data_IF_791640276493
#
_entry.id   IF_791640276493
#
_cell.length_a   1.000
_cell.length_b   1.000
_cell.length_c   1.000
_cell.angle_alpha   90.00
_cell.angle_beta   90.00
_cell.angle_gamma   90.00
#
_symmetry.space_group_name_H-M   'P 1'
#
loop_
_entity.id
_entity.type
_entity.pdbx_description
1 polymer ?
#
# COMPACT_ATOMS: atom_id res chain seq x y z
N UNK A 1 13.71 -5.21 -30.38
CA UNK A 1 14.72 -4.13 -29.31
C UNK A 1 14.33 -2.73 -29.83
N UNK A 2 14.00 -1.47 -29.48
CA UNK A 2 14.09 -0.30 -30.27
C UNK A 2 15.32 0.13 -30.54
N UNK A 3 16.37 0.34 -31.17
CA UNK A 3 17.49 1.60 -31.45
C UNK A 3 17.59 2.30 -30.37
N UNK A 4 16.39 3.21 -30.11
CA UNK A 4 16.70 4.28 -29.38
C UNK A 4 16.30 4.12 -27.65
N UNK A 5 16.43 2.85 -26.93
CA UNK A 5 16.41 2.43 -25.89
C UNK A 5 17.64 2.55 -25.44
N UNK A 6 17.56 3.12 -24.13
CA UNK A 6 19.03 2.79 -22.81
C UNK A 6 18.68 0.95 -22.73
N UNK A 7 19.72 0.48 -22.55
CA UNK A 7 19.87 -0.70 -22.29
C UNK A 7 19.31 -0.95 -21.03
N UNK A 8 19.26 -0.44 -19.80
CA UNK A 8 18.12 -0.57 -18.66
C UNK A 8 16.96 -0.48 -19.35
N UNK A 9 16.28 0.13 -20.03
CA UNK A 9 15.06 0.41 -20.53
C UNK A 9 14.70 -1.07 -20.95
N UNK A 10 15.01 -1.48 -22.04
CA UNK A 10 15.31 -2.79 -22.59
C UNK A 10 15.25 -4.38 -21.46
N UNK A 11 15.61 -4.18 -21.06
CA UNK A 11 15.76 -5.14 -19.68
C UNK A 11 14.57 -4.90 -18.27
N UNK A 12 13.68 -3.40 -18.41
CA UNK A 12 12.64 -3.62 -17.52
C UNK A 12 11.27 -4.37 -17.85
N UNK A 13 10.42 -4.85 -16.93
CA UNK A 13 9.74 -5.69 -16.24
C UNK A 13 8.63 -4.54 -15.76
N UNK A 14 8.02 -3.93 -16.60
CA UNK A 14 6.83 -3.05 -15.85
C UNK A 14 5.39 -3.64 -15.04
N UNK A 15 5.36 -2.94 -13.86
CA UNK A 15 4.39 -3.62 -13.14
C UNK A 15 2.90 -3.47 -13.94
N UNK A 16 1.81 -4.30 -13.91
CA UNK A 16 1.03 -4.79 -14.77
C UNK A 16 -0.25 -4.37 -13.73
N UNK A 17 -0.87 -3.08 -14.18
CA UNK A 17 -1.79 -2.75 -13.27
C UNK A 17 -3.44 -3.62 -12.99
N UNK A 18 -4.13 -3.39 -11.74
CA UNK A 18 -5.38 -4.20 -12.19
C UNK A 18 -6.32 -3.60 -13.19
N UNK A 19 -6.90 -4.75 -13.81
CA UNK A 19 -8.08 -4.14 -15.01
C UNK A 19 -8.71 -3.33 -14.59
N UNK A 20 -8.73 -1.97 -15.46
CA UNK A 20 -9.77 -1.06 -15.12
C UNK A 20 -11.39 -1.08 -16.43
N UNK A 21 -12.41 -1.93 -16.21
CA UNK A 21 -13.16 -2.22 -17.13
C UNK A 21 -13.97 -1.56 -16.97
N UNK A 22 -14.42 -1.22 -18.76
CA UNK A 22 -15.09 -0.40 -19.56
C UNK A 22 -16.66 -0.53 -19.31
N UNK A 23 -17.51 -1.63 -18.84
CA UNK A 23 -18.49 -2.07 -19.02
C UNK A 23 -18.76 -1.07 -17.86
N UNK A 24 -20.57 -1.09 -18.30
CA UNK A 24 -21.63 -0.70 -17.44
C UNK A 24 -22.24 -1.51 -16.44
N UNK A 25 -22.56 -1.44 -15.39
CA UNK A 25 -22.89 -2.38 -14.31
C UNK A 25 -22.15 -3.51 -13.97
N UNK A 26 -21.07 -2.68 -13.75
CA UNK A 26 -19.64 -3.76 -13.18
C UNK A 26 -19.85 -3.40 -11.57
N UNK A 27 -19.27 -5.35 -11.01
CA UNK A 27 -18.97 -4.93 -9.63
C UNK A 27 -17.35 -4.90 -9.70
N UNK A 28 -16.52 -3.98 -9.12
CA UNK A 28 -15.11 -3.95 -9.11
C UNK A 28 -14.46 -4.51 -7.90
N UNK A 29 -13.55 -5.30 -7.76
CA UNK A 29 -13.65 -5.93 -6.59
C UNK A 29 -12.15 -6.49 -6.34
N UNK A 30 -11.24 -5.83 -7.24
CA UNK A 30 -9.74 -6.52 -7.87
C UNK A 30 -8.50 -5.30 -7.82
N UNK A 31 -8.71 -3.96 -7.07
CA UNK A 31 -7.53 -2.86 -6.76
C UNK A 31 -7.97 -2.76 -5.58
N UNK A 32 -8.39 -3.17 -4.59
CA UNK A 32 -8.62 -2.68 -3.32
C UNK A 32 -8.80 -0.96 -2.93
N UNK A 33 -9.94 -0.56 -4.05
CA UNK A 33 -10.27 0.74 -3.63
C UNK A 33 -11.20 0.82 -2.51
N UNK A 34 -11.76 1.85 -1.71
CA UNK A 34 -12.78 1.81 -0.41
C UNK A 34 -13.92 1.86 -1.30
N UNK A 35 -15.31 1.26 -1.14
CA UNK A 35 -15.79 1.21 -1.32
C UNK A 35 -17.41 2.64 -1.12
N UNK A 36 -16.62 3.32 -0.27
CA UNK A 36 -17.01 4.48 -0.06
C UNK A 36 -16.69 6.12 -0.59
N UNK A 37 -17.38 7.03 -0.93
CA UNK A 37 -16.53 7.88 -1.44
C UNK A 37 -15.66 8.74 -0.08
N UNK A 38 -14.44 9.59 -0.70
CA UNK A 38 -14.30 10.12 0.78
C UNK A 38 -14.84 11.55 1.12
N UNK A 39 -14.15 11.98 2.19
CA UNK A 39 -14.58 12.82 3.25
C UNK A 39 -14.76 13.81 2.84
N UNK A 40 -16.44 14.18 3.27
CA UNK A 40 -17.05 15.63 2.45
C UNK A 40 -16.21 16.57 2.54
N UNK A 41 -15.46 16.78 3.83
CA UNK A 41 -14.39 17.47 4.19
C UNK A 41 -13.61 17.96 3.18
N UNK A 42 -12.71 16.86 2.71
CA UNK A 42 -11.66 16.66 1.95
C UNK A 42 -12.32 17.03 0.30
N UNK A 43 -13.52 16.66 -0.25
CA UNK A 43 -14.66 16.95 -1.39
C UNK A 43 -14.40 18.89 -1.77
N UNK A 44 -14.61 19.04 -0.25
CA UNK A 44 -15.38 21.05 0.28
C UNK A 44 -14.13 21.52 0.22
N UNK A 45 -13.09 20.97 0.87
CA UNK A 45 -11.50 21.49 0.70
C UNK A 45 -10.87 21.74 -0.85
N UNK A 46 -11.17 20.39 -1.63
CA UNK A 46 -10.63 21.03 -3.10
C UNK A 46 -11.39 21.82 -4.31
N UNK A 47 -12.66 21.40 -3.75
CA UNK A 47 -13.57 22.44 -4.85
C UNK A 47 -13.37 24.25 -4.66
N UNK A 48 -12.67 24.26 -2.49
CA UNK A 48 -12.47 25.60 -2.74
C UNK A 48 -11.75 26.11 -3.19
N UNK A 49 -10.57 25.49 -3.31
CA UNK A 49 -9.12 25.45 -3.69
C UNK A 49 -9.20 25.39 -5.41
N UNK A 50 -10.34 24.99 -5.87
CA UNK A 50 -10.05 25.24 -7.28
C UNK A 50 -10.38 26.80 -8.34
N UNK A 51 -9.21 27.66 -8.18
CA UNK A 51 -9.39 28.92 -8.34
C UNK A 51 -8.48 29.10 -8.91
N UNK A 52 -7.88 30.71 -9.41
CA UNK A 52 -7.37 31.11 -10.30
C UNK A 52 -5.75 31.26 -9.82
N UNK A 53 -5.58 30.65 -8.41
CA UNK A 53 -4.52 30.57 -7.54
C UNK A 53 -3.62 29.20 -8.32
N UNK A 54 -4.21 28.48 -8.82
CA UNK A 54 -4.00 26.78 -9.37
C UNK A 54 -2.86 27.47 -11.14
N UNK A 55 -2.69 28.84 -11.28
CA UNK A 55 -1.43 29.42 -12.09
C UNK A 55 -0.16 29.65 -11.47
N UNK A 56 -0.25 29.18 -10.30
CA UNK A 56 1.13 29.17 -9.47
C UNK A 56 1.68 27.70 -9.10
N UNK A 57 2.79 27.99 -9.23
CA UNK A 57 3.37 26.52 -8.45
C UNK A 57 2.33 26.43 -7.13
N UNK A 58 2.50 25.18 -6.61
CA UNK A 58 2.02 24.74 -5.27
C UNK A 58 3.56 24.77 -4.20
N UNK A 59 3.08 24.64 -2.82
CA UNK A 59 4.60 24.84 -2.45
C UNK A 59 5.11 23.32 -2.74
N UNK A 60 6.67 23.60 -2.51
CA UNK A 60 7.53 22.48 -3.52
C UNK A 60 7.82 21.43 -1.99
N UNK A 61 7.25 21.67 -0.51
CA UNK A 61 7.83 20.83 0.90
C UNK A 61 6.51 20.38 1.28
N UNK A 62 4.72 20.96 0.51
CA UNK A 62 3.71 20.78 1.01
C UNK A 62 4.14 20.99 2.83
N UNK A 63 4.73 21.73 3.25
CA UNK A 63 4.61 22.21 4.76
C UNK A 63 3.42 21.81 5.71
N UNK A 64 2.40 22.41 5.08
CA UNK A 64 0.94 22.79 5.60
C UNK A 64 0.11 21.21 5.77
N UNK A 65 0.72 20.07 4.72
CA UNK A 65 0.28 18.68 4.99
C UNK A 65 1.00 18.32 5.52
N UNK A 66 1.81 17.95 5.62
CA UNK A 66 3.38 17.69 6.62
C UNK A 66 3.26 17.74 8.45
N UNK A 67 2.61 19.30 8.31
CA UNK A 67 2.88 19.41 10.16
C UNK A 67 1.18 19.25 10.29
N UNK A 68 0.08 18.74 9.74
CA UNK A 68 -1.09 18.23 9.50
C UNK A 68 -1.01 16.67 10.01
N UNK A 69 0.29 16.17 9.20
CA UNK A 69 0.27 14.47 9.27
C UNK A 69 0.68 14.37 10.54
N UNK A 70 2.53 15.48 10.95
CA UNK A 70 2.80 15.22 11.91
C UNK A 70 1.83 15.80 13.57
N UNK A 71 1.12 16.35 13.24
CA UNK A 71 -0.22 16.33 14.31
C UNK A 71 -0.81 15.14 14.69
N UNK A 72 -1.24 14.39 13.41
CA UNK A 72 -1.85 13.46 13.85
C UNK A 72 -1.49 11.88 14.26
N UNK A 73 0.26 12.11 14.32
CA UNK A 73 0.54 11.10 14.99
C UNK A 73 1.29 11.18 16.14
N UNK A 74 0.99 12.59 16.78
CA UNK A 74 2.14 13.32 18.00
C UNK A 74 3.41 13.30 17.54
N UNK A 75 4.00 13.55 16.02
CA UNK A 75 5.33 13.93 15.86
C UNK A 75 5.68 14.81 14.96
N UNK A 76 6.73 15.40 14.57
CA UNK A 76 7.37 16.75 14.16
C UNK A 76 7.10 17.02 12.73
N UNK A 77 7.16 18.05 11.73
CA UNK A 77 7.08 18.38 10.23
C UNK A 77 8.57 17.42 9.54
N UNK A 78 9.55 17.18 10.75
CA UNK A 78 10.98 17.46 9.89
C UNK A 78 10.88 15.87 9.88
N UNK A 79 9.68 15.06 10.43
CA UNK A 79 9.87 13.86 10.74
C UNK A 79 8.72 12.68 9.71
N UNK A 80 7.85 13.99 8.60
CA UNK A 80 7.05 13.55 7.29
C UNK A 80 7.64 14.13 6.05
N UNK A 81 7.64 12.99 5.52
CA UNK A 81 7.78 13.03 3.75
C UNK A 81 6.44 12.99 2.92
N UNK A 82 6.12 13.73 2.07
CA UNK A 82 5.01 13.28 1.48
C UNK A 82 5.50 13.38 -0.53
N UNK A 83 4.53 12.21 -0.81
CA UNK A 83 5.07 12.60 -2.58
C UNK A 83 3.54 12.09 -3.28
N UNK A 84 4.05 11.44 -4.38
CA UNK A 84 2.76 11.14 -5.30
C UNK A 84 1.88 9.85 -5.46
N UNK A 85 1.30 9.71 -4.47
CA UNK A 85 1.13 8.24 -4.23
C UNK A 85 2.02 7.57 -2.92
N UNK A 86 2.14 6.25 -2.28
CA UNK A 86 3.26 5.86 -1.77
C UNK A 86 4.00 4.68 -2.95
N UNK A 87 3.50 5.01 -4.02
CA UNK A 87 4.18 4.00 -5.00
C UNK A 87 5.71 5.02 -5.23
N UNK A 88 5.26 6.86 -5.24
CA UNK A 88 6.87 7.71 -5.43
C UNK A 88 7.29 7.88 -4.31
N UNK A 89 6.88 7.47 -2.98
CA UNK A 89 7.65 7.68 -1.56
C UNK A 89 8.66 6.50 -1.42
N UNK A 90 7.74 5.05 -1.83
CA UNK A 90 8.74 4.26 -1.67
C UNK A 90 9.74 3.63 -2.83
N UNK A 91 9.68 4.46 -4.20
CA UNK A 91 10.37 4.66 -4.82
C UNK A 91 11.72 5.89 -4.61
N UNK A 92 11.40 7.02 -3.45
CA UNK A 92 12.42 7.54 -3.27
C UNK A 92 13.23 6.52 -1.85
N UNK A 93 12.50 6.06 -0.82
CA UNK A 93 12.92 5.80 -0.18
C UNK A 93 13.69 3.98 -0.83
N UNK A 94 13.63 3.42 -1.72
CA UNK A 94 14.30 2.56 -2.36
C UNK A 94 15.43 3.08 -2.97
N UNK A 95 15.75 4.46 -3.24
CA UNK A 95 16.50 4.82 -3.88
C UNK A 95 17.64 5.65 -2.93
N UNK A 96 17.33 6.03 -1.81
CA UNK A 96 17.94 6.96 -0.65
C UNK A 96 18.50 5.88 0.01
N UNK A 97 17.56 4.48 0.67
CA UNK A 97 18.15 4.05 1.81
C UNK A 97 18.49 2.22 1.81
N UNK A 98 18.36 1.90 0.66
CA UNK A 98 18.81 1.06 0.10
C UNK A 98 20.07 0.46 -0.21
N UNK A 99 21.48 0.11 0.79
CA UNK A 99 22.49 0.09 0.74
C UNK A 99 22.87 -0.98 -0.86
N UNK A 100 23.54 -0.35 -1.92
CA UNK A 100 22.99 -0.68 -3.38
C UNK A 100 23.94 -2.10 -3.41
N UNK A 101 25.23 -2.82 -2.89
CA UNK A 101 26.09 -3.44 -2.68
C UNK A 101 25.73 -5.04 -1.86
N UNK A 102 24.30 -4.90 -1.33
CA UNK A 102 23.75 -5.81 -0.75
C UNK A 102 22.29 -5.97 -0.97
N UNK A 103 21.68 -7.38 -1.27
CA UNK A 103 20.36 -7.41 -1.57
C UNK A 103 19.24 -6.88 -0.54
N UNK A 104 18.39 -5.81 -1.04
CA UNK A 104 16.89 -5.84 -0.20
C UNK A 104 16.36 -7.42 -0.05
N UNK A 105 15.67 -7.38 1.16
CA UNK A 105 15.21 -8.44 1.39
C UNK A 105 13.26 -8.06 1.36
N UNK A 106 12.81 -8.62 0.78
CA UNK A 106 11.06 -8.57 1.02
C UNK A 106 10.56 -9.93 1.40
N UNK A 107 9.31 -10.27 1.80
CA UNK A 107 8.92 -11.84 1.62
C UNK A 107 8.60 -12.03 0.09
N UNK A 108 8.26 -13.45 -0.08
CA UNK A 108 8.16 -14.09 -1.49
C UNK A 108 6.76 -13.79 -2.17
N UNK A 109 5.77 -13.37 -0.86
CA UNK A 109 4.43 -13.30 -1.71
C UNK A 109 4.34 -12.05 -0.96
N UNK A 110 4.00 -11.27 -1.52
CA UNK A 110 4.10 -8.96 -1.20
C UNK A 110 3.98 -8.44 -2.27
N UNK A 111 4.21 -6.94 -1.89
CA UNK A 111 3.61 -6.00 -3.09
C UNK A 111 4.12 -6.29 -4.13
N UNK A 112 4.41 -6.33 -5.18
CA UNK A 112 4.60 -6.78 -6.69
C UNK A 112 5.23 -5.65 -7.54
N UNK A 113 5.43 -4.61 -6.77
CA UNK A 113 6.25 -3.70 -7.44
C UNK A 113 7.85 -3.54 -6.81
N UNK A 114 7.83 -4.17 -5.31
CA UNK A 114 9.49 -4.19 -5.18
C UNK A 114 10.31 -4.34 -5.96
N UNK A 115 9.89 -5.78 -6.74
CA UNK A 115 11.02 -6.18 -8.23
C UNK A 115 11.29 -5.63 -8.53
N UNK A 116 9.86 -4.57 -9.18
CA UNK A 116 9.72 -3.37 -10.34
C UNK A 116 11.25 -2.17 -9.68
N UNK A 117 10.85 -1.68 -8.38
CA UNK A 117 11.75 -1.12 -8.17
C UNK A 117 13.16 -0.89 -8.10
N UNK A 118 13.44 -2.82 -7.68
CA UNK A 118 14.92 -3.08 -7.76
C UNK A 118 15.16 -3.32 -8.89
N UNK A 119 14.34 -3.11 -9.72
CA UNK A 119 15.43 -3.50 -11.47
C UNK A 119 15.27 -2.05 -12.04
N UNK A 120 14.29 -1.31 -11.56
CA UNK A 120 14.83 -0.09 -12.20
C UNK A 120 15.58 0.75 -11.82
N UNK A 121 16.29 0.66 -10.47
CA UNK A 121 17.19 1.24 -9.86
C UNK A 121 18.42 0.04 -9.46
N UNK A 122 18.53 -1.14 -10.27
CA UNK A 122 19.93 -1.55 -10.31
C UNK A 122 19.75 -2.38 -9.03
N UNK A 123 19.09 -2.71 -8.33
CA UNK A 123 19.13 -3.05 -6.87
C UNK A 123 19.18 -4.56 -6.72
N UNK A 124 19.50 -5.60 -6.28
CA UNK A 124 19.47 -6.71 -6.39
C UNK A 124 18.54 -6.86 -4.68
N UNK A 125 17.79 -7.88 -4.97
CA UNK A 125 17.18 -8.34 -4.02
C UNK A 125 17.00 -9.67 -3.93
N UNK A 126 16.53 -10.16 -2.51
CA UNK A 126 16.12 -11.91 -2.42
C UNK A 126 15.25 -11.57 -1.58
N UNK A 127 13.64 -12.51 -2.59
CA UNK A 127 12.84 -13.16 -1.45
C UNK A 127 13.20 -13.84 -0.13
N UNK A 128 12.09 -13.28 0.80
CA UNK A 128 12.04 -14.47 1.96
C UNK A 128 10.63 -15.26 2.24
N UNK A 129 10.81 -16.62 1.91
CA UNK A 129 9.74 -17.42 2.31
C UNK A 129 9.05 -17.07 3.22
N UNK A 130 7.38 -16.94 3.31
CA UNK A 130 6.54 -17.15 4.17
C UNK A 130 6.37 -18.33 4.82
N UNK A 131 6.01 -18.76 5.65
CA UNK A 131 5.75 -19.88 6.34
C UNK A 131 5.09 -20.75 5.76
N UNK A 132 4.21 -21.95 6.09
CA UNK A 132 3.15 -22.36 6.11
C UNK A 132 1.52 -21.27 5.99
N UNK A 133 1.81 -21.41 7.00
CA UNK A 133 0.67 -20.19 6.89
C UNK A 133 0.42 -18.77 7.07
N UNK A 134 1.36 -18.96 5.60
CA UNK A 134 1.73 -17.28 4.87
C UNK A 134 2.12 -16.05 5.63
N UNK A 135 2.27 -16.24 7.16
CA UNK A 135 2.81 -15.41 8.09
C UNK A 135 4.48 -14.78 7.86
N UNK A 136 4.93 -13.60 7.83
CA UNK A 136 6.44 -13.82 8.38
C UNK A 136 7.05 -14.08 9.91
N UNK A 137 8.15 -14.70 9.87
CA UNK A 137 9.06 -14.74 10.46
C UNK A 137 10.42 -13.68 10.47
N UNK A 138 10.24 -12.85 11.57
CA UNK A 138 11.54 -11.82 11.35
C UNK A 138 12.75 -12.39 11.59
N UNK A 139 12.83 -13.51 12.02
CA UNK A 139 14.24 -13.82 12.12
C UNK A 139 14.85 -14.40 11.14
N UNK A 140 13.80 -14.83 9.93
CA UNK A 140 14.33 -15.17 8.52
C UNK A 140 15.35 -13.69 7.79
N UNK A 141 14.77 -12.80 8.60
CA UNK A 141 15.77 -11.58 7.82
C UNK A 141 16.69 -11.16 8.65
N UNK A 142 17.33 -11.87 9.62
CA UNK A 142 18.31 -11.68 10.44
C UNK A 142 19.84 -12.03 9.58
N UNK A 143 19.21 -11.75 8.34
CA UNK A 143 20.60 -11.99 7.09
C UNK A 143 21.92 -10.89 6.67
N UNK A 144 22.43 -10.66 6.32
CA UNK A 144 23.46 -9.85 5.65
C UNK A 144 22.19 -9.23 4.39
N UNK A 145 22.13 -7.93 4.41
CA UNK A 145 21.01 -7.14 3.36
C UNK A 145 21.22 -6.08 3.18
N UNK A 146 20.87 -5.03 2.03
CA UNK A 146 20.77 -3.57 2.14
C UNK A 146 19.97 -3.17 2.38
N UNK A 147 18.98 -3.70 2.67
CA UNK A 147 17.54 -3.46 3.75
C UNK A 147 16.42 -3.88 3.48
N UNK A 148 15.25 -4.42 4.40
CA UNK A 148 14.18 -4.94 4.18
C UNK A 148 12.93 -4.17 3.99
N UNK A 149 11.85 -4.72 3.20
CA UNK A 149 10.66 -3.47 3.05
C UNK A 149 9.62 -5.05 3.78
N UNK A 150 8.75 -4.45 4.41
CA UNK A 150 7.85 -5.15 4.90
C UNK A 150 6.29 -4.62 4.58
N UNK A 151 5.59 -5.13 3.88
CA UNK A 151 4.32 -4.37 3.70
C UNK A 151 3.28 -5.16 5.10
N UNK A 152 2.50 -4.36 5.72
CA UNK A 152 2.04 -4.13 6.92
C UNK A 152 0.67 -3.57 6.75
N UNK A 153 -0.46 -4.32 6.76
CA UNK A 153 -0.55 -6.00 6.57
C UNK A 153 0.35 -5.59 4.98
N UNK A 154 0.08 -7.57 5.07
CA UNK A 154 0.73 -7.62 3.51
C UNK A 154 -0.33 -7.64 2.25
N UNK A 155 0.51 -7.53 1.64
CA UNK A 155 -0.22 -6.77 0.16
C UNK A 155 -1.26 -7.53 -0.21
N UNK A 156 -1.07 -8.74 -0.27
CA UNK A 156 -1.95 -10.10 -0.88
C UNK A 156 -2.55 -11.02 -0.07
N UNK A 157 -2.00 -11.44 1.04
CA UNK A 157 -2.14 -12.63 2.06
C UNK A 157 -3.38 -11.40 3.15
N UNK A 158 -3.00 -10.42 3.42
CA UNK A 158 -3.45 -9.44 4.56
C UNK A 158 -3.55 -9.72 5.73
N UNK A 159 -2.30 -10.52 6.30
CA UNK A 159 -1.82 -11.09 7.30
C UNK A 159 -1.06 -9.74 8.23
N UNK A 160 -0.79 -9.23 8.95
CA UNK A 160 -0.11 -8.40 10.16
C UNK A 160 0.87 -9.25 10.58
N UNK A 161 2.86 -7.91 10.89
CA UNK A 161 2.86 -8.69 11.46
C UNK A 161 2.79 -7.50 12.93
N UNK A 162 3.26 -8.25 14.05
CA UNK A 162 2.78 -7.25 15.29
C UNK A 162 3.94 -6.55 15.59
N UNK A 163 3.75 -5.37 16.20
CA UNK A 163 4.64 -4.58 16.61
C UNK A 163 6.02 -4.80 17.52
N UNK A 164 5.60 -5.68 18.57
CA UNK A 164 6.92 -6.64 18.74
C UNK A 164 7.96 -7.33 17.98
N UNK A 165 7.02 -8.03 16.75
CA UNK A 165 8.18 -8.36 16.04
C UNK A 165 8.79 -6.98 14.76
N UNK A 166 8.48 -6.36 14.65
CA UNK A 166 8.97 -5.61 13.81
C UNK A 166 9.47 -4.46 14.45
N UNK A 167 9.73 -4.29 16.17
CA UNK A 167 10.82 -3.64 17.23
C UNK A 167 11.86 -4.85 17.21
N UNK A 168 11.91 -6.02 17.10
CA UNK A 168 12.23 -6.79 16.89
C UNK A 168 13.78 -6.89 15.92
N UNK A 169 12.85 -7.27 14.75
CA UNK A 169 13.26 -6.89 13.52
C UNK A 169 14.10 -5.05 13.08
N UNK A 170 13.93 -4.35 14.21
CA UNK A 170 14.82 -2.97 13.52
C UNK A 170 15.85 -3.44 14.84
N UNK A 171 15.93 -3.90 16.08
CA UNK A 171 17.30 -4.14 16.86
C UNK A 171 18.16 -5.29 16.24
N UNK A 172 17.21 -6.33 15.85
CA UNK A 172 18.54 -7.19 15.06
C UNK A 172 18.85 -6.98 13.89
N UNK A 173 18.53 -5.35 12.92
CA UNK A 173 19.28 -4.94 11.70
C UNK A 173 19.46 -3.40 12.21
N UNK A 174 20.43 -2.73 12.93
CA UNK A 174 20.67 -1.63 13.56
C UNK A 174 20.65 -0.70 12.49
N UNK A 175 21.54 -1.52 11.43
CA UNK A 175 22.52 -0.67 10.52
C UNK A 175 21.46 -0.31 8.90
N UNK A 176 20.56 -1.20 9.16
CA UNK A 176 19.86 -1.36 7.88
C UNK A 176 18.68 -0.81 8.01
N UNK A 177 17.96 0.04 6.88
CA UNK A 177 16.78 0.92 6.93
C UNK A 177 15.68 -0.45 6.47
N UNK A 178 14.33 -0.15 7.82
CA UNK A 178 13.16 -1.09 7.07
C UNK A 178 12.55 -0.16 7.08
N UNK A 179 11.69 -0.63 5.95
CA UNK A 179 10.89 -0.25 5.18
C UNK A 179 9.25 -1.15 5.66
N UNK A 180 8.53 -0.03 6.56
CA UNK A 180 7.17 -0.74 6.64
C UNK A 180 5.81 -0.11 5.54
N UNK A 181 5.58 -0.90 4.79
CA UNK A 181 4.79 -0.59 3.98
C UNK A 181 3.11 -0.68 4.40
N UNK A 182 2.43 0.21 4.74
CA UNK A 182 1.37 -0.14 5.70
C UNK A 182 -0.01 0.63 5.34
N UNK A 183 0.20 0.26 3.56
CA UNK A 183 -0.77 0.65 2.65
C UNK A 183 -2.09 0.34 3.21
N UNK A 184 -2.66 -0.53 4.18
CA UNK A 184 -3.65 -0.90 4.65
C UNK A 184 -3.91 -0.73 5.78
N UNK A 185 -2.95 -0.34 7.09
CA UNK A 185 -3.27 -0.51 8.25
C UNK A 185 -4.26 -0.06 9.09
N UNK A 186 -5.51 0.54 8.53
CA UNK A 186 -6.24 1.54 8.81
C UNK A 186 -7.82 0.10 9.01
N UNK A 187 -7.38 -0.67 8.77
CA UNK A 187 -8.27 -2.02 8.47
C UNK A 187 -8.15 -2.85 9.62
N UNK A 188 -7.42 -2.87 10.49
CA UNK A 188 -7.60 -3.62 11.68
C UNK A 188 -5.88 -4.15 11.92
N UNK A 189 -5.27 -3.42 11.25
CA UNK A 189 -3.63 -4.02 11.80
C UNK A 189 -2.89 -2.28 13.13
N UNK A 190 -1.95 -2.52 13.66
CA UNK A 190 -1.57 -1.84 14.67
C UNK A 190 -0.71 -0.71 13.65
N UNK A 191 -0.65 0.56 13.76
CA UNK A 191 0.71 1.03 13.27
C UNK A 191 1.86 1.15 13.65
N UNK A 192 3.27 0.72 13.22
CA UNK A 192 4.42 1.05 13.51
C UNK A 192 4.77 1.96 13.63
N UNK A 193 3.92 3.69 13.25
CA UNK A 193 4.74 4.74 13.03
C UNK A 193 4.95 4.77 14.50
N UNK A 194 5.00 4.40 16.15
CA UNK A 194 5.03 4.93 17.34
C UNK A 194 6.81 4.13 17.32
N UNK A 195 6.50 3.28 17.00
CA UNK A 195 7.99 2.61 16.80
C UNK A 195 9.44 3.40 15.98
N UNK A 196 8.82 4.49 15.33
CA UNK A 196 9.72 5.12 14.69
C UNK A 196 10.55 6.40 15.36
N UNK A 197 9.70 6.55 16.84
CA UNK A 197 10.34 7.21 17.97
C UNK A 197 11.76 6.47 18.95
N UNK A 198 11.35 5.01 18.80
CA UNK A 198 12.24 4.27 19.20
C UNK A 198 13.35 3.52 18.50
N UNK A 199 13.54 3.65 17.09
CA UNK A 199 13.59 2.56 16.49
C UNK A 199 14.36 3.60 15.04
N UNK A 200 15.19 4.66 15.01
CA UNK A 200 15.73 5.37 14.05
C UNK A 200 16.05 4.74 12.32
N UNK A 201 16.27 3.60 12.38
CA UNK A 201 16.31 2.92 11.16
C UNK A 201 14.41 2.47 10.44
N UNK A 202 13.93 2.31 11.34
CA UNK A 202 12.62 2.44 10.77
C UNK A 202 11.86 3.56 9.90
N UNK A 203 11.05 3.43 8.47
CA UNK A 203 10.69 4.51 8.04
C UNK A 203 9.04 3.72 7.53
N UNK A 204 7.93 3.94 8.37
CA UNK A 204 6.61 3.89 7.83
C UNK A 204 6.22 4.46 6.84
N UNK A 205 5.46 3.90 5.87
CA UNK A 205 5.12 4.56 4.29
C UNK A 205 3.56 4.36 4.21
N UNK A 206 2.62 5.05 4.11
CA UNK A 206 1.42 5.05 4.39
C UNK A 206 0.68 5.95 3.03
N UNK A 207 -0.54 5.14 2.75
CA UNK A 207 -1.10 6.28 1.56
C UNK A 207 -2.71 6.69 1.93
N UNK A 208 -3.12 7.41 0.93
CA UNK A 208 -4.38 7.81 1.23
C UNK A 208 -5.49 6.78 0.12
N UNK A 209 -4.84 6.40 -0.29
CA UNK A 209 -5.59 5.62 -1.75
C UNK A 209 -6.44 4.46 -1.03
N UNK A 210 -6.39 4.28 -0.05
CA UNK A 210 -7.06 2.68 0.60
C UNK A 210 -8.01 3.79 1.59
N UNK A 211 -7.63 3.58 2.76
CA UNK A 211 -8.65 3.95 3.58
C UNK A 211 -9.05 5.59 3.67
N UNK A 212 -8.57 6.35 3.40
CA UNK A 212 -9.15 7.52 2.87
C UNK A 212 -9.90 7.75 1.60
N UNK A 213 -10.06 6.76 0.67
CA UNK A 213 -10.92 6.51 -0.43
C UNK A 213 -10.41 8.14 -1.50
N UNK A 214 -9.00 8.01 -1.60
CA UNK A 214 -8.31 8.89 -2.70
C UNK A 214 -7.42 8.65 -3.62
N UNK A 215 -7.43 7.42 -3.89
CA UNK A 215 -7.05 6.78 -4.90
C UNK A 215 -6.37 7.54 -5.96
N UNK A 216 -7.48 8.01 -6.39
CA UNK A 216 -7.34 9.18 -8.05
C UNK A 216 -6.81 10.36 -7.61
N UNK A 217 -6.27 10.78 -6.31
CA UNK A 217 -5.77 12.04 -5.77
C UNK A 217 -4.53 12.00 -5.76
N UNK A 218 -3.80 10.46 -5.90
CA UNK A 218 -2.25 10.53 -5.75
C UNK A 218 -1.53 10.87 -4.67
N UNK A 219 -1.62 10.52 -3.63
CA UNK A 219 -0.87 11.13 -1.88
C UNK A 219 -0.41 9.93 -1.44
N UNK A 220 0.42 9.95 -1.38
CA UNK A 220 1.27 9.00 0.13
C UNK A 220 2.34 9.92 0.98
N UNK A 221 2.99 9.17 2.08
CA UNK A 221 3.55 10.09 2.98
C UNK A 221 4.19 9.19 3.36
N UNK A 222 5.08 9.11 4.42
CA UNK A 222 6.41 8.70 5.09
C UNK A 222 6.83 9.08 6.28
N UNK A 223 6.68 8.26 7.34
CA UNK A 223 7.44 8.54 8.79
C UNK A 223 8.61 8.15 9.44
N UNK A 224 9.39 8.65 9.63
CA UNK A 224 10.65 8.04 10.20
C UNK A 224 11.90 9.07 10.96
N UNK A 225 13.70 8.68 10.84
CA UNK A 225 13.97 9.68 11.68
C UNK A 225 14.20 10.60 10.47
N UNK A 226 14.65 12.29 11.01
CA UNK A 226 14.83 12.72 9.87
C UNK A 226 15.73 12.61 8.90
N UNK A 227 16.92 11.85 9.33
CA UNK A 227 17.90 11.59 8.42
C UNK A 227 17.37 11.01 7.66
N UNK A 228 16.80 10.04 7.70
CA UNK A 228 15.68 9.25 6.44
C UNK A 228 15.00 9.90 5.50
N UNK A 229 14.06 11.00 6.02
CA UNK A 229 13.35 11.59 5.39
C UNK A 229 13.86 13.06 4.75
N UNK A 230 15.27 13.36 5.20
CA UNK A 230 15.76 13.85 3.99
C UNK A 230 16.87 13.52 3.20
N UNK A 231 16.97 12.06 2.81
CA UNK A 231 17.55 11.01 2.24
C UNK A 231 16.42 11.42 1.30
N UNK A 232 15.08 11.12 1.18
CA UNK A 232 13.91 10.79 0.17
C UNK A 232 13.91 12.38 -0.04
N UNK A 233 13.68 12.92 0.62
CA UNK A 233 13.78 14.86 0.09
C UNK A 233 14.95 15.25 -0.71
N UNK A 234 16.10 14.88 -0.60
CA UNK A 234 17.29 14.75 -1.64
C UNK A 234 16.76 13.93 -3.20
N UNK A 235 16.32 12.77 -3.11
CA UNK A 235 15.97 12.37 -4.32
C UNK A 235 14.91 12.74 -5.05
N UNK A 236 13.66 12.67 -4.48
CA UNK A 236 12.61 13.90 -4.36
C UNK A 236 13.04 15.27 -5.52
N UNK A 237 14.00 16.18 -5.00
CA UNK A 237 14.53 17.31 -5.58
C UNK A 237 15.26 16.80 -6.45
N UNK A 238 15.77 16.22 -6.68
CA UNK A 238 16.79 16.32 -7.99
C UNK A 238 15.97 14.98 -8.97
N UNK A 239 14.55 15.01 -8.86
CA UNK A 239 14.03 14.22 -9.86
C UNK A 239 12.37 14.95 -10.61
N UNK A 240 11.52 15.63 -9.24
CA UNK A 240 10.60 16.21 -9.18
C UNK A 240 10.72 17.37 -7.87
N UNK A 241 10.21 18.52 -8.17
CA UNK A 241 10.59 19.13 -6.99
C UNK A 241 9.08 19.38 -6.55
N UNK A 242 7.90 19.58 -7.45
CA UNK A 242 6.76 19.81 -7.09
C UNK A 242 5.48 18.75 -7.36
N UNK A 243 6.15 17.54 -6.62
CA UNK A 243 5.28 16.01 -6.91
C UNK A 243 3.90 16.05 -6.76
N UNK A 244 3.57 16.76 -6.06
CA UNK A 244 2.08 17.13 -5.14
C UNK A 244 1.36 18.52 -6.46
N UNK A 245 0.31 18.12 -6.52
CA UNK A 245 -0.30 19.56 -7.17
C UNK A 245 -0.91 20.29 -5.77
N UNK A 246 -1.80 21.61 -5.91
CA UNK A 246 -2.00 22.27 -5.06
C UNK A 246 -3.61 21.68 -4.24
N UNK A 247 -4.12 21.01 -4.92
CA UNK A 247 -5.24 20.59 -4.52
C UNK A 247 -5.59 19.32 -4.44
N UNK A 248 -4.22 18.57 -4.47
CA UNK A 248 -3.68 17.44 -3.53
C UNK A 248 -3.53 17.59 -2.25
N UNK A 249 -2.74 18.45 -2.40
CA UNK A 249 -2.18 19.35 -0.57
C UNK A 249 -3.22 19.09 0.00
N UNK A 250 -4.41 19.97 -0.37
CA UNK A 250 -5.22 20.70 0.45
C UNK A 250 -7.02 19.53 0.49
N UNK A 251 -6.57 18.16 -0.29
CA UNK A 251 -7.99 17.57 -0.18
C UNK A 251 -7.26 16.68 0.98
N UNK A 252 -5.89 15.98 0.48
CA UNK A 252 -5.00 15.36 1.71
C UNK A 252 -4.84 15.73 3.23
N UNK A 253 -4.66 17.14 2.79
CA UNK A 253 -4.98 17.57 4.51
C UNK A 253 -6.22 18.34 4.99
N UNK A 254 -7.23 17.97 4.57
CA UNK A 254 -8.65 17.87 4.99
C UNK A 254 -9.03 16.49 4.92
N UNK A 255 -8.47 15.50 4.70
CA UNK A 255 -9.03 14.22 4.86
C UNK A 255 -8.10 13.74 6.21
N UNK A 256 -7.16 13.77 6.25
CA UNK A 256 -6.13 13.26 7.59
C UNK A 256 -6.85 14.19 8.16
N UNK A 257 -7.46 15.04 8.74
CA UNK A 257 -7.95 15.69 9.62
C UNK A 257 -9.22 15.00 9.98
N UNK A 258 -9.76 14.20 8.95
CA UNK A 258 -11.08 13.89 9.48
C UNK A 258 -11.45 12.74 9.94
N UNK A 259 -10.83 12.31 10.96
CA UNK A 259 -10.18 10.86 11.44
C UNK A 259 -11.96 10.26 11.31
N UNK A 260 -12.78 11.25 11.65
CA UNK A 260 -13.91 10.84 12.39
C UNK A 260 -14.68 10.14 10.96
N UNK A 261 -14.47 10.29 9.78
CA UNK A 261 -14.83 9.97 8.52
C UNK A 261 -14.50 8.32 8.80
N UNK A 262 -12.68 8.48 8.20
CA UNK A 262 -11.76 7.03 8.37
C UNK A 262 -12.68 6.27 9.46
N UNK A 263 -12.48 6.49 10.67
CA UNK A 263 -13.11 5.36 11.35
C UNK A 263 -14.29 4.82 11.44
N UNK A 264 -15.44 5.77 11.12
CA UNK A 264 -16.59 5.46 10.31
C UNK A 264 -16.68 4.15 8.98
N UNK A 265 -15.46 4.70 7.71
CA UNK A 265 -15.96 3.84 7.03
C UNK A 265 -15.10 2.54 7.18
N UNK A 266 -13.66 2.69 7.80
CA UNK A 266 -12.81 1.01 7.92
C UNK A 266 -13.56 0.13 8.93
N UNK A 267 -14.54 0.95 9.73
CA UNK A 267 -15.47 0.18 10.60
C UNK A 267 -16.06 -0.53 9.91
N UNK A 268 -17.19 0.13 8.75
CA UNK A 268 -17.77 -0.74 7.46
C UNK A 268 -17.27 -1.65 7.26
N UNK A 269 -15.78 -1.25 6.76
CA UNK A 269 -15.55 -2.56 5.71
C UNK A 269 -14.64 -3.54 6.43
N UNK A 270 -14.53 -3.62 7.85
CA UNK A 270 -13.71 -4.34 8.58
C UNK A 270 -15.11 -5.04 9.03
N UNK A 271 -16.37 -4.95 9.35
CA UNK A 271 -17.60 -5.61 9.54
C UNK A 271 -17.90 -6.30 8.45
N UNK A 272 -18.35 -5.36 7.36
CA UNK A 272 -18.57 -6.83 6.34
C UNK A 272 -17.68 -7.48 5.98
N UNK A 273 -16.51 -7.51 6.27
CA UNK A 273 -15.40 -8.26 5.72
C UNK A 273 -15.46 -9.53 6.70
N UNK A 274 -15.74 -9.22 8.31
CA UNK A 274 -16.09 -10.44 8.63
C UNK A 274 -17.20 -11.62 8.41
N UNK A 275 -18.52 -10.81 8.07
CA UNK A 275 -19.78 -11.20 7.73
C UNK A 275 -19.49 -12.07 6.17
N UNK A 276 -18.61 -11.41 5.48
CA UNK A 276 -18.48 -12.02 4.54
C UNK A 276 -17.58 -13.23 4.44
N UNK A 277 -16.19 -13.21 5.16
CA UNK A 277 -15.56 -14.19 5.09
C UNK A 277 -16.64 -15.80 6.11
N UNK A 278 -17.40 -15.75 6.97
CA UNK A 278 -18.16 -16.46 7.78
C UNK A 278 -19.18 -16.98 6.38
N UNK A 279 -19.90 -16.35 5.57
CA UNK A 279 -20.32 -16.52 4.53
C UNK A 279 -19.43 -17.39 3.14
N UNK A 280 -18.18 -16.91 2.72
CA UNK A 280 -17.34 -17.85 1.97
C UNK A 280 -16.54 -19.25 2.58
N UNK A 281 -16.89 -19.48 3.69
CA UNK A 281 -16.33 -20.40 4.88
C UNK A 281 -17.81 -21.66 5.14
N UNK A 282 -18.82 -20.71 4.67
CA UNK A 282 -20.16 -21.78 4.70
C UNK A 282 -20.29 -22.50 3.49
N UNK A 283 -19.32 -21.56 2.40
CA UNK A 283 -19.15 -22.03 0.14
C UNK A 283 -18.38 -23.27 0.60
N UNK A 284 -17.66 -23.20 1.51
CA UNK A 284 -16.16 -24.73 1.42
C UNK A 284 -15.16 -23.92 1.23
N UNK A 285 -14.98 -22.19 0.99
CA UNK A 285 -13.76 -21.98 0.81
C UNK A 285 -12.71 -21.70 1.78
N UNK A 286 -11.39 -21.85 1.57
CA UNK A 286 -10.27 -21.51 2.32
C UNK A 286 -9.75 -20.12 2.29
N UNK A 287 -9.82 -19.45 3.64
CA UNK A 287 -9.52 -17.88 3.72
C UNK A 287 -8.66 -17.49 5.25
N UNK A 288 -7.24 -16.78 4.36
CA UNK A 288 -6.71 -16.03 5.17
C UNK A 288 -6.97 -15.13 5.81
N UNK A 289 -6.85 -15.30 7.29
CA UNK A 289 -7.21 -13.95 8.36
C UNK A 289 -6.45 -12.81 7.88
N UNK A 290 -7.53 -11.72 7.78
CA UNK A 290 -6.69 -10.29 7.12
C UNK A 290 -6.85 -8.84 7.90
N UNK A 291 -6.00 -8.43 7.58
CA UNK A 291 -6.28 -7.22 8.47
C UNK A 291 -6.30 -5.87 7.37
N UNK A 292 -6.80 -5.99 5.91
CA UNK A 292 -6.58 -5.33 4.85
C UNK A 292 -8.40 -5.43 4.63
N UNK A 293 -8.26 -4.22 3.42
CA UNK A 293 -9.52 -4.27 2.92
C UNK A 293 -10.17 -5.36 1.89
N UNK A 294 -9.26 -6.43 1.76
CA UNK A 294 -9.45 -7.82 0.73
C UNK A 294 -9.39 -9.20 1.92
N UNK A 295 -9.93 -9.96 1.43
CA UNK A 295 -9.68 -11.15 1.80
C UNK A 295 -8.93 -12.08 0.68
N UNK A 296 -7.91 -12.98 0.79
CA UNK A 296 -6.90 -14.23 0.13
C UNK A 296 -8.32 -15.21 0.10
N UNK A 297 -8.43 -16.00 -0.83
CA UNK A 297 -9.37 -17.20 -0.45
C UNK A 297 -9.34 -18.27 -1.58
N UNK A 298 -9.18 -19.72 -1.08
CA UNK A 298 -9.09 -20.42 -2.35
C UNK A 298 -10.34 -21.73 -2.14
N UNK A 299 -10.61 -22.31 -2.94
CA UNK A 299 -11.36 -23.37 -2.99
C UNK A 299 -10.72 -24.55 -3.46
N UNK A 300 -10.63 -26.05 -2.70
CA UNK A 300 -10.21 -27.22 -3.21
C UNK A 300 -10.28 -27.87 -4.05
N UNK A 301 -12.16 -27.84 -4.26
CA UNK A 301 -12.83 -28.21 -5.64
C UNK A 301 -13.08 -27.24 -6.96
N UNK A 302 -12.67 -26.03 -6.71
CA UNK A 302 -12.38 -25.36 -7.96
C UNK A 302 -11.29 -24.76 -8.57
N UNK A 303 -10.54 -25.04 -9.11
CA UNK A 303 -9.61 -24.06 -9.76
C UNK A 303 -9.84 -22.29 -9.76
N UNK A 304 -8.82 -21.81 -9.20
CA UNK A 304 -9.16 -19.97 -9.16
C UNK A 304 -9.32 -19.26 -10.40
N UNK A 305 -8.83 -19.93 -11.84
CA UNK A 305 -9.35 -19.21 -13.32
C UNK A 305 -10.63 -19.87 -13.39
N UNK A 306 -10.93 -21.03 -13.40
CA UNK A 306 -12.43 -21.18 -13.30
C UNK A 306 -13.61 -20.68 -12.79
N UNK A 307 -13.19 -20.24 -11.20
CA UNK A 307 -13.82 -19.06 -10.49
C UNK A 307 -14.13 -17.22 -11.14
N UNK A 308 -12.75 -17.13 -11.44
CA UNK A 308 -12.47 -16.25 -11.96
C UNK A 308 -13.14 -15.49 -13.19
N UNK A 309 -13.28 -16.17 -13.98
CA UNK A 309 -14.06 -16.75 -15.66
C UNK A 309 -15.52 -16.64 -15.49
N UNK A 310 -15.76 -17.30 -14.25
CA UNK A 310 -17.28 -17.26 -14.07
C UNK A 310 -17.67 -16.19 -13.10
N UNK A 311 -17.19 -15.45 -12.56
CA UNK A 311 -17.35 -14.22 -11.92
C UNK A 311 -17.55 -13.12 -13.28
N UNK A 312 -16.82 -12.89 -13.97
CA UNK A 312 -16.26 -12.06 -14.97
C UNK A 312 -17.27 -12.43 -15.86
N UNK A 313 -17.74 -13.31 -16.41
CA UNK A 313 -18.81 -13.44 -17.07
C UNK A 313 -20.40 -12.74 -16.39
N UNK A 314 -20.74 -12.63 -15.15
CA UNK A 314 -21.40 -11.73 -14.14
C UNK A 314 -21.32 -10.81 -13.93
N UNK A 315 -20.21 -10.24 -14.49
CA UNK A 315 -19.65 -8.71 -14.36
C UNK A 315 -19.15 -8.03 -12.70
N UNK A 316 -18.59 -9.16 -12.49
CA UNK A 316 -17.96 -9.35 -11.28
C UNK A 316 -15.95 -9.28 -11.27
N UNK A 317 -15.78 -8.58 -11.15
CA UNK A 317 -14.02 -8.33 -11.22
C UNK A 317 -12.98 -8.45 -10.12
N UNK A 318 -12.66 -9.62 -9.43
CA UNK A 318 -11.55 -10.12 -8.62
C UNK A 318 -10.24 -10.15 -8.78
N UNK A 319 -9.36 -10.14 -8.72
CA UNK A 319 -8.03 -10.82 -8.53
C UNK A 319 -7.39 -11.84 -8.28
N UNK A 320 -6.55 -12.75 -9.64
CA UNK A 320 -5.82 -13.44 -9.38
C UNK A 320 -4.30 -13.28 -9.48
N UNK A 321 -3.40 -13.72 -8.87
CA UNK A 321 -2.12 -13.01 -8.26
C UNK A 321 -0.99 -14.24 -9.28
N UNK A 322 -0.19 -13.62 -9.77
CA UNK A 322 0.72 -14.73 -10.55
C UNK A 322 2.08 -15.41 -9.74
N UNK A 323 1.83 -15.01 -8.18
CA UNK A 323 2.79 -15.65 -7.47
C UNK A 323 2.87 -17.28 -7.10
N UNK A 324 4.04 -17.88 -7.59
CA UNK A 324 3.50 -19.60 -7.61
C UNK A 324 2.75 -19.98 -6.42
N UNK A 325 2.98 -19.37 -5.27
CA UNK A 325 1.98 -20.13 -4.08
C UNK A 325 0.85 -19.46 -3.59
N UNK A 326 0.42 -18.50 -4.40
CA UNK A 326 -0.88 -18.08 -4.57
C UNK A 326 -1.61 -18.01 -5.68
N UNK A 327 -0.93 -18.77 -6.56
CA UNK A 327 -1.51 -18.43 -8.26
C UNK A 327 -3.09 -19.01 -8.01
N UNK A 328 -3.69 -20.02 -7.50
CA UNK A 328 -4.89 -20.94 -7.85
C UNK A 328 -5.57 -20.18 -6.37
N UNK A 329 -5.33 -18.79 -5.83
CA UNK A 329 -5.61 -17.96 -4.77
C UNK A 329 -6.72 -16.85 -5.46
N UNK A 330 -7.61 -16.61 -5.35
CA UNK A 330 -8.42 -15.14 -5.56
C UNK A 330 -8.28 -14.30 -4.30
N UNK A 331 -7.90 -12.93 -4.81
CA UNK A 331 -8.15 -11.60 -3.93
C UNK A 331 -9.19 -10.86 -4.23
N UNK A 332 -10.18 -10.99 -3.28
CA UNK A 332 -11.11 -9.80 -3.00
C UNK A 332 -11.54 -9.18 -2.41
N UNK A 333 -11.75 -8.07 -2.52
CA UNK A 333 -11.74 -6.49 -2.37
C UNK A 333 -12.76 -6.76 -1.69
N UNK A 334 -13.07 -6.02 -0.57
CA UNK A 334 -14.25 -5.46 0.30
C UNK A 334 -15.05 -4.45 -0.46
N UNK A 335 -16.18 -4.75 -0.97
CA UNK A 335 -16.87 -3.59 -0.91
C UNK A 335 -17.96 -3.40 -0.11
N UNK A 336 -19.21 -3.22 -0.86
CA UNK A 336 -20.15 -2.40 0.66
C UNK A 336 -21.47 -4.38 0.83
N UNK A 337 -22.04 -4.19 1.87
CA UNK A 337 -23.15 -5.19 2.39
C UNK A 337 -23.33 -5.90 1.11
N UNK A 338 -24.05 -4.95 0.43
CA UNK A 338 -25.03 -4.90 -1.13
C UNK A 338 -23.89 -5.58 -2.02
N UNK A 339 -22.82 -5.38 -2.23
CA UNK A 339 -21.68 -5.94 -3.12
C UNK A 339 -21.80 -6.91 -2.71
N UNK A 340 -21.37 -7.20 -1.82
CA UNK A 340 -21.13 -8.88 -1.48
C UNK A 340 -21.86 -9.49 -1.23
N UNK A 341 -23.03 -9.36 -0.95
CA UNK A 341 -24.25 -9.57 -1.22
C UNK A 341 -24.49 -10.50 -2.93
N UNK A 342 -24.54 -9.15 -3.63
CA UNK A 342 -24.16 -9.75 -4.84
C UNK A 342 -23.10 -10.77 -4.87
N UNK A 343 -21.71 -10.20 -5.19
CA UNK A 343 -21.00 -11.85 -5.61
C UNK A 343 -21.30 -12.81 -4.55
N UNK A 344 -22.06 -13.39 -3.24
CA UNK A 344 -22.20 -14.56 -2.80
C UNK A 344 -23.29 -15.33 -3.40
N UNK A 345 -24.39 -14.17 -4.36
CA UNK A 345 -25.30 -14.98 -4.68
C UNK A 345 -25.09 -15.05 -6.30
N UNK A 346 -23.67 -15.37 -6.94
CA UNK A 346 -23.40 -15.71 -8.22
C UNK A 346 -22.73 -16.66 -8.48
#
# INVERSE_FOLDING_TARGET
MSRFWNPLVAGLHPYIPGEQPQFSDILKLNTNELPYGPSPRALTAMQTACDDSLRLYPDPTALELRKIIASTYGTTEDRVFVGNGSDEVLAHAFRALIAPEAPLLFADVSYGFYPVYCSLFGQTYQEVPLNDRFEIDVEDYAVPCGGIAIANPNANTGHAVSLEALSRLATLQPDRTIIVDEAYVDFGAESAIRLTEEHDNLLVVQTLSKSRALAGLRVGYAIGHPDLIEGLARVKDSFNSYPLSRLAQTGAAAAIADEAWLKQTTSQVMSTRERFVQRLAGLGFDILPSCANFVLVHHSAHEAGALLAGLRERHIIVRQLSAPRIRDWLRITIGTDEEMNRLIER
#
